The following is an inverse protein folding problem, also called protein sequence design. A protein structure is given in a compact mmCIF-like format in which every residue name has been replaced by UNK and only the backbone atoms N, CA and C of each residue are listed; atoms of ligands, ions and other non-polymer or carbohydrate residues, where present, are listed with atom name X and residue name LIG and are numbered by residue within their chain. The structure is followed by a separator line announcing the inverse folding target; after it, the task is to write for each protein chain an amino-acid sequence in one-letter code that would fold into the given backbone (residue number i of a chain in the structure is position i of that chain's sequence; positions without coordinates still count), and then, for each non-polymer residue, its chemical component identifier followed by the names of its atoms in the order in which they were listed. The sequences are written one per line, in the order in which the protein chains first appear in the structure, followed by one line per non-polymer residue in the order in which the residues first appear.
data_IF_606017949522
#
_entry.id   IF_606017949522
#
_cell.length_a   1.000
_cell.length_b   1.000
_cell.length_c   1.000
_cell.angle_alpha   90.00
_cell.angle_beta   90.00
_cell.angle_gamma   90.00
#
_symmetry.space_group_name_H-M   'P 1'
#
loop_
_entity.id
_entity.type
_entity.pdbx_description
1 polymer ?
#
# COMPACT_ATOMS: atom_id res chain seq x y z
N UNK A 1 10.47 16.19 33.40
CA UNK A 1 10.00 15.63 32.32
C UNK A 1 10.89 15.84 30.75
N UNK A 2 10.96 17.17 30.72
CA UNK A 2 11.68 17.88 29.69
C UNK A 2 13.50 17.17 29.41
N UNK A 3 13.72 16.59 30.61
CA UNK A 3 15.67 16.35 30.33
C UNK A 3 15.13 14.09 29.79
N UNK A 4 13.98 14.00 30.35
CA UNK A 4 13.62 12.42 30.21
C UNK A 4 12.80 12.43 28.42
N UNK A 5 12.61 13.17 27.91
CA UNK A 5 11.98 13.57 26.88
C UNK A 5 13.47 13.29 25.88
N UNK A 6 14.56 14.60 26.18
CA UNK A 6 15.79 14.55 25.23
C UNK A 6 16.39 12.98 25.59
N UNK A 7 16.26 12.25 26.53
CA UNK A 7 16.85 11.01 26.23
C UNK A 7 16.56 9.56 25.71
N UNK A 8 15.02 9.86 25.60
CA UNK A 8 14.48 8.70 24.72
C UNK A 8 14.76 9.38 23.40
N UNK A 9 15.15 10.65 23.12
CA UNK A 9 14.72 11.06 21.71
C UNK A 9 16.48 10.68 21.39
N UNK A 10 17.39 11.19 21.99
CA UNK A 10 18.83 10.70 22.14
C UNK A 10 18.61 9.05 21.35
N UNK A 11 18.44 7.92 22.01
CA UNK A 11 18.11 6.84 21.71
C UNK A 11 17.52 6.45 20.29
N UNK A 12 16.46 7.25 19.99
CA UNK A 12 16.06 7.27 18.76
C UNK A 12 16.98 7.51 17.81
N UNK A 13 17.91 8.49 17.72
CA UNK A 13 18.40 9.23 16.69
C UNK A 13 19.83 8.52 16.73
N UNK A 14 20.22 7.98 17.87
CA UNK A 14 21.23 6.52 17.74
C UNK A 14 21.09 5.97 16.86
N UNK A 15 20.18 4.83 16.90
CA UNK A 15 19.55 4.05 16.14
C UNK A 15 18.96 4.17 14.84
N UNK A 16 18.35 5.57 14.43
CA UNK A 16 18.79 5.71 12.82
C UNK A 16 19.35 6.36 12.70
N UNK A 17 20.49 6.93 13.03
CA UNK A 17 21.65 6.90 12.26
C UNK A 17 22.71 5.50 12.09
N UNK A 18 22.52 4.38 12.88
CA UNK A 18 23.00 3.24 12.56
C UNK A 18 22.53 2.42 11.48
N UNK A 19 21.05 2.90 11.34
CA UNK A 19 20.43 2.16 10.16
C UNK A 19 20.86 3.25 8.70
N UNK A 20 20.60 4.10 9.33
CA UNK A 20 21.05 4.92 7.91
C UNK A 20 22.70 4.69 7.82
N UNK A 21 23.69 4.25 8.38
CA UNK A 21 25.11 4.19 7.50
C UNK A 21 25.22 2.70 8.02
N UNK A 22 24.12 1.64 7.45
CA UNK A 22 24.31 0.28 7.12
C UNK A 22 24.95 -0.19 8.24
N UNK A 23 24.93 0.06 9.43
CA UNK A 23 25.71 -0.60 10.44
C UNK A 23 24.20 -1.67 11.22
N UNK A 24 23.26 -1.26 11.39
CA UNK A 24 22.34 -2.28 11.13
C UNK A 24 21.21 -2.43 10.25
N UNK A 25 20.72 -3.90 10.17
CA UNK A 25 19.83 -4.29 8.80
C UNK A 25 18.44 -5.16 9.22
N UNK A 26 18.18 -4.86 8.36
CA UNK A 26 16.43 -5.51 9.14
C UNK A 26 16.86 -7.02 9.17
N UNK A 27 16.54 -7.84 10.11
CA UNK A 27 16.49 -9.21 10.92
C UNK A 27 17.54 -8.96 11.99
N UNK A 28 17.96 -8.20 12.30
CA UNK A 28 19.14 -7.82 13.63
C UNK A 28 19.16 -7.89 14.59
N UNK A 29 18.99 -8.55 15.53
CA UNK A 29 18.87 -8.37 16.85
C UNK A 29 19.54 -7.48 17.92
N UNK A 30 18.81 -6.77 18.34
CA UNK A 30 19.49 -5.46 19.10
C UNK A 30 19.76 -6.19 20.22
N UNK A 31 20.88 -5.19 21.20
CA UNK A 31 21.47 -5.87 22.44
C UNK A 31 20.58 -5.40 23.36
N UNK A 32 20.51 -6.32 24.94
CA UNK A 32 19.74 -5.71 25.39
C UNK A 32 19.27 -4.43 26.09
N UNK A 33 18.28 -4.32 26.67
CA UNK A 33 18.00 -2.79 27.02
C UNK A 33 19.20 -1.92 27.82
N UNK A 34 19.55 -3.05 28.59
CA UNK A 34 20.34 -2.74 29.67
C UNK A 34 21.48 -2.39 29.15
N UNK A 35 21.84 -2.86 28.19
CA UNK A 35 23.81 -2.74 27.33
C UNK A 35 23.20 -1.54 26.91
N UNK A 36 22.23 -1.04 25.66
CA UNK A 36 21.93 -0.29 25.23
C UNK A 36 21.90 0.95 26.53
N UNK A 37 21.59 1.03 27.44
CA UNK A 37 21.34 1.94 28.31
C UNK A 37 23.25 2.73 28.77
N UNK A 38 23.82 1.17 29.24
CA UNK A 38 25.44 1.61 29.61
C UNK A 38 25.79 2.11 28.53
N UNK A 39 25.67 1.71 27.60
CA UNK A 39 26.49 2.20 26.47
C UNK A 39 26.16 3.83 26.04
N UNK A 40 24.58 4.16 26.15
CA UNK A 40 24.40 5.69 25.69
C UNK A 40 24.08 6.50 27.18
N UNK A 41 24.64 5.86 28.65
CA UNK A 41 24.38 6.49 29.42
C UNK A 41 22.94 7.16 29.46
N UNK A 42 22.01 6.41 29.57
CA UNK A 42 20.77 6.92 29.92
C UNK A 42 19.90 5.72 30.32
N UNK A 43 19.28 6.00 30.74
CA UNK A 43 18.29 5.39 31.77
C UNK A 43 17.13 3.93 31.47
N UNK A 44 17.49 3.33 31.91
CA UNK A 44 16.29 1.57 30.98
C UNK A 44 15.24 1.83 30.48
N UNK A 45 14.39 3.05 31.36
CA UNK A 45 13.22 3.55 30.93
C UNK A 45 13.34 4.56 29.68
N UNK A 46 14.80 5.20 29.32
CA UNK A 46 14.61 6.33 28.23
C UNK A 46 14.74 5.09 26.99
N UNK A 47 15.56 4.36 27.18
CA UNK A 47 15.69 2.94 26.17
C UNK A 47 14.61 2.23 25.76
N UNK A 48 14.03 2.07 26.76
CA UNK A 48 12.10 1.10 26.56
C UNK A 48 11.58 1.97 25.88
N UNK A 49 11.05 3.36 26.41
CA UNK A 49 10.59 4.57 25.55
C UNK A 49 10.97 4.46 23.75
N UNK A 50 12.18 4.54 24.04
CA UNK A 50 12.36 4.36 22.37
C UNK A 50 11.81 3.68 21.87
N UNK A 51 12.81 2.15 21.97
CA UNK A 51 12.03 0.85 21.73
C UNK A 51 10.54 0.82 21.13
N UNK A 52 9.73 1.06 22.23
CA UNK A 52 8.43 1.46 21.86
C UNK A 52 7.74 2.12 20.46
N UNK A 53 8.85 3.10 20.83
CA UNK A 53 8.20 4.68 20.02
C UNK A 53 8.23 3.63 18.26
N UNK A 54 9.52 3.39 18.18
CA UNK A 54 10.27 2.62 16.99
C UNK A 54 9.39 1.43 16.51
N UNK A 55 9.12 0.44 17.77
CA UNK A 55 8.49 -0.77 17.19
C UNK A 55 6.85 -0.28 16.70
N UNK A 56 6.19 0.80 17.51
CA UNK A 56 5.03 1.99 16.88
C UNK A 56 4.96 2.26 15.65
N UNK A 57 6.13 2.76 15.13
CA UNK A 57 6.33 2.60 13.70
C UNK A 57 7.22 1.39 12.69
N UNK A 58 7.50 0.67 13.27
CA UNK A 58 7.70 -0.36 12.54
C UNK A 58 9.25 -0.30 12.18
N UNK A 59 9.75 0.44 13.13
CA UNK A 59 11.35 0.20 12.71
C UNK A 59 11.88 -0.69 13.24
N UNK A 60 10.93 -1.08 14.76
CA UNK A 60 11.60 -2.29 15.41
C UNK A 60 10.20 -3.26 15.88
N UNK A 61 10.88 -4.69 15.88
CA UNK A 61 10.08 -5.40 16.21
C UNK A 61 10.25 -6.29 17.29
N UNK A 62 9.45 -6.46 18.93
CA UNK A 62 9.32 -6.75 19.84
C UNK A 62 8.50 -7.55 20.19
N UNK A 63 9.68 -8.88 20.47
CA UNK A 63 9.15 -10.33 20.63
C UNK A 63 9.49 -10.31 21.79
N UNK A 64 8.29 -11.04 22.71
CA UNK A 64 8.31 -11.65 24.02
C UNK A 64 9.27 -12.64 24.15
N UNK A 65 10.22 -12.44 24.96
CA UNK A 65 11.24 -13.45 25.63
C UNK A 65 11.78 -13.76 24.41
N UNK A 66 12.40 -13.36 23.20
CA UNK A 66 12.83 -13.31 22.34
C UNK A 66 13.81 -12.15 22.01
N UNK A 67 13.47 -11.01 21.98
CA UNK A 67 14.01 -9.48 22.19
C UNK A 67 13.64 -8.45 21.25
N UNK A 68 14.11 -7.59 20.59
CA UNK A 68 13.81 -6.40 19.82
C UNK A 68 14.44 -6.78 18.55
N UNK A 69 14.15 -7.08 17.22
CA UNK A 69 14.71 -6.96 16.22
C UNK A 69 14.50 -5.97 15.43
N UNK A 70 15.30 -5.41 14.05
CA UNK A 70 15.29 -4.26 13.10
C UNK A 70 14.46 -4.83 12.33
N UNK A 71 13.32 -4.29 11.80
CA UNK A 71 12.30 -4.53 10.67
C UNK A 71 11.92 -3.31 10.13
N UNK A 72 11.10 -3.72 9.01
CA UNK A 72 10.96 -2.69 7.82
C UNK A 72 9.19 -2.46 7.58
N UNK A 73 8.11 -3.10 8.91
CA UNK A 73 7.01 -3.08 8.80
C UNK A 73 6.22 -1.73 8.88
N UNK A 74 6.66 -0.59 8.22
CA UNK A 74 6.23 0.38 8.42
C UNK A 74 4.47 0.96 7.75
N UNK A 75 4.30 -0.39 6.95
CA UNK A 75 3.41 -0.06 6.39
C UNK A 75 1.56 -0.38 6.92
N UNK A 76 1.71 -0.72 8.62
CA UNK A 76 0.70 -0.87 9.80
C UNK A 76 0.32 0.53 9.87
N UNK A 77 1.72 1.36 10.09
CA UNK A 77 1.43 2.29 11.21
C UNK A 77 0.97 3.50 9.73
N UNK A 78 2.16 3.54 8.64
CA UNK A 78 1.76 4.67 7.84
C UNK A 78 -0.17 4.41 7.24
N UNK A 79 -0.53 3.56 7.18
CA UNK A 79 -1.82 2.88 6.75
C UNK A 79 -2.95 3.35 7.41
N UNK A 80 -2.56 3.18 9.40
CA UNK A 80 -3.31 3.86 10.15
C UNK A 80 -3.22 5.35 10.01
N UNK A 81 -2.19 5.93 10.25
CA UNK A 81 -1.69 7.47 10.27
C UNK A 81 -2.93 8.17 8.82
N UNK A 82 -2.23 7.31 7.42
CA UNK A 82 -3.15 8.08 6.49
C UNK A 82 -4.47 7.66 6.38
N UNK A 83 -5.15 7.14 6.87
CA UNK A 83 -6.67 6.67 7.45
C UNK A 83 -7.08 8.07 8.02
N UNK A 84 -6.20 7.82 9.32
CA UNK A 84 -6.60 9.72 9.97
C UNK A 84 -6.44 10.58 9.42
N UNK A 85 -5.49 10.77 8.65
CA UNK A 85 -5.51 11.93 7.59
C UNK A 85 -6.66 12.31 6.95
N UNK A 86 -6.71 11.14 5.88
CA UNK A 86 -8.33 11.10 4.98
C UNK A 86 -9.58 11.45 5.57
N UNK A 87 -9.40 10.70 7.05
CA UNK A 87 -11.06 11.34 7.60
C UNK A 87 -10.97 12.78 8.23
N UNK A 88 -9.99 13.34 8.76
CA UNK A 88 -9.87 14.84 9.02
C UNK A 88 -9.40 15.66 8.04
N UNK A 89 -8.79 15.57 6.79
CA UNK A 89 -9.03 16.32 5.80
C UNK A 89 -10.09 15.86 4.91
N UNK A 90 -11.12 15.30 5.21
CA UNK A 90 -12.34 14.89 4.00
C UNK A 90 -12.00 14.78 2.84
N UNK A 91 -10.42 13.85 2.53
CA UNK A 91 -10.35 13.46 0.96
C UNK A 91 -11.64 12.43 0.27
N UNK A 92 -11.86 13.51 -0.77
CA UNK A 92 -13.28 12.52 -1.66
C UNK A 92 -12.03 11.15 -2.80
N UNK A 93 -13.33 10.54 -2.78
CA UNK A 93 -12.75 9.56 -4.02
C UNK A 93 -12.52 10.37 -5.21
N UNK A 94 -12.39 11.23 -5.47
CA UNK A 94 -11.67 11.43 -6.74
C UNK A 94 -10.50 11.66 -6.75
N UNK A 95 -10.06 12.35 -5.49
CA UNK A 95 -8.49 12.42 -5.00
C UNK A 95 -7.52 11.20 -5.06
N UNK A 96 -8.70 10.02 -4.31
CA UNK A 96 -8.11 8.87 -4.46
C UNK A 96 -7.76 7.82 -5.70
N UNK A 97 -9.12 8.09 -6.74
CA UNK A 97 -9.26 7.96 -8.10
C UNK A 97 -7.77 8.27 -8.44
N UNK A 98 -7.45 9.59 -8.78
CA UNK A 98 -6.33 10.63 -9.24
C UNK A 98 -4.75 10.10 -8.73
N UNK A 99 -4.26 9.65 -7.91
CA UNK A 99 -3.43 8.67 -7.04
C UNK A 99 -3.42 7.27 -7.79
N UNK A 100 -4.47 6.77 -7.70
CA UNK A 100 -4.27 5.13 -7.71
C UNK A 100 -3.93 5.59 -9.15
N UNK A 101 -4.55 6.21 -10.07
CA UNK A 101 -4.34 6.45 -11.29
C UNK A 101 -2.75 6.13 -12.35
N UNK A 102 -2.15 7.45 -11.12
CA UNK A 102 -0.85 7.62 -11.19
C UNK A 102 0.18 6.63 -11.13
N UNK A 103 -0.09 5.97 -10.19
CA UNK A 103 0.86 5.35 -9.40
C UNK A 103 1.05 3.62 -10.28
N UNK A 104 -0.73 3.22 -10.46
CA UNK A 104 -1.15 2.06 -11.41
C UNK A 104 -0.21 2.21 -13.26
N UNK A 105 -0.46 3.36 -13.63
CA UNK A 105 0.22 3.66 -14.64
C UNK A 105 1.26 3.57 -14.79
N UNK A 106 2.69 4.45 -13.62
CA UNK A 106 3.72 3.85 -13.19
C UNK A 106 4.11 2.53 -13.16
N UNK A 107 3.03 1.58 -12.38
CA UNK A 107 3.75 0.33 -12.10
C UNK A 107 3.17 -0.62 -13.36
N UNK A 108 2.67 -0.32 -14.69
CA UNK A 108 2.14 -0.88 -15.44
C UNK A 108 3.55 -0.85 -16.72
N UNK A 109 3.81 0.80 -16.54
CA UNK A 109 4.84 0.61 -17.52
C UNK A 109 6.38 -0.16 -16.98
N UNK A 110 6.54 -0.30 -15.53
CA UNK A 110 7.84 -0.68 -15.20
C UNK A 110 7.28 -2.63 -15.05
N UNK A 111 6.37 -2.55 -14.58
CA UNK A 111 5.65 -4.15 -14.90
C UNK A 111 6.02 -4.99 -16.22
N UNK A 112 6.12 -4.04 -17.65
CA UNK A 112 6.37 -4.15 -18.72
C UNK A 112 7.95 -5.71 -18.85
N UNK A 113 8.44 -4.83 -17.80
CA UNK A 113 10.17 -5.32 -18.21
C UNK A 113 10.09 -6.20 -17.01
N UNK A 114 9.00 -6.12 -15.99
CA UNK A 114 9.32 -7.16 -14.22
C UNK A 114 8.54 -8.00 -14.43
N UNK A 115 7.60 -8.13 -14.86
CA UNK A 115 6.54 -9.17 -14.26
C UNK A 115 7.18 -10.39 -15.03
N UNK A 116 7.15 -11.30 -14.03
CA UNK A 116 7.35 -12.79 -14.69
C UNK A 116 5.91 -13.41 -15.33
N UNK A 117 6.65 -14.30 -15.76
CA UNK A 117 5.17 -15.14 -16.45
C UNK A 117 4.84 -15.62 -15.63
N UNK A 118 4.65 -16.00 -14.35
CA UNK A 118 3.89 -16.88 -13.29
C UNK A 118 3.06 -15.40 -12.52
N UNK A 119 3.33 -14.15 -12.27
CA UNK A 119 2.59 -13.17 -11.96
C UNK A 119 1.72 -12.83 -13.08
N UNK A 120 1.84 -12.96 -14.05
CA UNK A 120 0.81 -12.30 -15.31
C UNK A 120 -0.35 -13.51 -15.67
N UNK A 121 0.13 -14.41 -15.43
CA UNK A 121 -0.85 -15.92 -15.74
C UNK A 121 -1.78 -16.06 -14.05
N UNK A 122 -0.95 -15.32 -13.12
CA UNK A 122 -2.18 -15.19 -12.00
C UNK A 122 -3.10 -14.04 -11.93
N UNK A 123 -2.42 -13.11 -12.18
CA UNK A 123 -3.33 -11.80 -12.88
C UNK A 123 -4.60 -12.33 -13.75
N UNK A 124 -3.91 -13.13 -14.67
CA UNK A 124 -5.43 -13.43 -16.00
C UNK A 124 -6.51 -14.30 -15.48
N UNK A 125 -5.65 -15.12 -14.35
CA UNK A 125 -6.83 -16.08 -13.31
C UNK A 125 -8.01 -14.96 -12.69
N UNK A 126 -7.28 -14.03 -11.82
CA UNK A 126 -7.92 -13.07 -11.02
C UNK A 126 -9.35 -12.33 -11.88
N UNK A 127 -8.70 -12.09 -13.13
CA UNK A 127 -9.58 -11.29 -14.26
C UNK A 127 -10.62 -12.45 -14.93
N UNK A 128 -10.18 -13.65 -15.08
CA UNK A 128 -11.10 -14.62 -15.38
C UNK A 128 -12.22 -15.02 -14.59
N UNK A 129 -11.86 -14.73 -12.99
CA UNK A 129 -12.65 -15.08 -12.28
C UNK A 129 -13.83 -13.55 -11.31
N UNK A 130 -12.90 -12.62 -11.71
CA UNK A 130 -14.10 -11.63 -11.50
C UNK A 130 -14.68 -11.63 -12.86
N UNK A 131 -14.94 -12.33 -13.82
CA UNK A 131 -16.26 -12.00 -15.00
C UNK A 131 -16.64 -13.13 -14.44
N UNK A 132 -16.85 -14.00 -13.91
CA UNK A 132 -17.66 -15.10 -13.63
C UNK A 132 -18.46 -14.64 -12.60
N UNK A 133 -17.98 -13.65 -11.22
CA UNK A 133 -18.32 -13.70 -10.62
C UNK A 133 -19.69 -13.11 -10.37
N UNK A 134 -20.90 -13.42 -9.52
CA UNK A 134 -21.43 -12.24 -9.03
C UNK A 134 -21.59 -11.68 -7.16
N UNK A 135 -20.61 -12.08 -6.73
CA UNK A 135 -20.14 -11.71 -5.70
C UNK A 135 -19.80 -10.49 -5.31
N UNK A 136 -20.31 -9.48 -4.77
CA UNK A 136 -19.98 -7.97 -4.72
C UNK A 136 -18.46 -8.20 -4.10
N UNK A 137 -18.60 -9.05 -2.56
CA UNK A 137 -17.57 -8.77 -1.61
C UNK A 137 -16.22 -9.43 -2.28
N UNK A 138 -16.70 -10.42 -2.60
CA UNK A 138 -15.53 -11.30 -3.36
C UNK A 138 -14.75 -10.46 -4.88
N UNK A 139 -15.74 -9.53 -5.62
CA UNK A 139 -15.22 -8.93 -7.01
C UNK A 139 -14.50 -8.19 -6.33
N UNK A 140 -14.67 -6.77 -5.04
CA UNK A 140 -13.85 -6.15 -4.73
C UNK A 140 -12.51 -5.91 -4.40
N UNK A 141 -12.62 -7.59 -3.12
CA UNK A 141 -11.39 -8.13 -3.03
C UNK A 141 -10.50 -8.60 -3.76
N UNK A 142 -11.22 -9.31 -5.56
CA UNK A 142 -10.28 -9.72 -6.38
C UNK A 142 -9.85 -8.58 -7.12
N UNK A 143 -10.58 -7.26 -7.41
CA UNK A 143 -10.26 -6.39 -8.21
C UNK A 143 -8.91 -5.52 -6.92
N UNK A 144 -9.06 -5.42 -5.66
CA UNK A 144 -8.08 -5.09 -4.86
C UNK A 144 -6.49 -6.03 -5.60
N UNK A 145 -6.64 -7.02 -5.14
CA UNK A 145 -5.88 -8.17 -5.55
C UNK A 145 -4.98 -7.71 -6.60
N UNK A 146 -5.80 -7.92 -8.27
CA UNK A 146 -5.41 -7.24 -9.27
C UNK A 146 -4.54 -6.51 -9.64
N UNK A 147 -4.86 -5.12 -8.90
CA UNK A 147 -4.36 -4.05 -8.84
C UNK A 147 -2.99 -3.73 -8.46
N UNK A 148 -2.82 -4.59 -6.74
CA UNK A 148 -1.86 -4.43 -5.82
C UNK A 148 -0.91 -5.71 -6.44
N UNK A 149 -1.01 -6.19 -7.16
CA UNK A 149 -0.11 -7.70 -7.91
C UNK A 149 0.68 -6.89 -9.01
N UNK A 150 -0.60 -5.91 -9.75
CA UNK A 150 0.15 -4.96 -11.35
C UNK A 150 1.16 -4.27 -10.27
N UNK A 151 1.35 -3.69 -9.12
CA UNK A 151 1.94 -2.95 -8.24
C UNK A 151 3.59 -3.47 -8.28
N UNK A 152 3.11 -4.95 -7.13
CA UNK A 152 3.92 -5.61 -6.98
C UNK A 152 5.26 -5.77 -8.05
N UNK A 153 3.99 -6.51 -9.25
CA UNK A 153 5.25 -6.86 -10.35
C UNK A 153 6.06 -5.63 -10.99
N UNK A 154 5.87 -4.47 -11.05
CA UNK A 154 6.62 -3.10 -10.96
C UNK A 154 8.01 -3.45 -10.61
N UNK A 155 8.10 -4.51 -10.01
CA UNK A 155 9.50 -4.38 -9.16
C UNK A 155 9.87 -2.65 -8.08
N UNK A 156 8.34 -1.89 -8.05
CA UNK A 156 8.89 -0.96 -7.11
C UNK A 156 8.31 -0.93 -5.97
N UNK A 157 9.08 -1.21 -5.03
CA UNK A 157 8.67 -1.21 -3.62
C UNK A 157 7.91 -0.07 -2.98
N UNK A 158 8.21 1.27 -3.68
CA UNK A 158 7.75 2.57 -2.87
C UNK A 158 6.19 2.52 -3.85
N UNK A 159 6.02 2.24 -4.98
CA UNK A 159 4.97 2.05 -5.75
C UNK A 159 3.87 1.13 -4.53
N UNK A 160 4.10 0.36 -4.22
CA UNK A 160 3.69 -0.97 -3.68
C UNK A 160 3.33 -0.40 -2.43
N UNK A 161 4.34 0.26 -1.44
CA UNK A 161 4.12 0.56 -0.20
C UNK A 161 3.05 1.97 0.31
N UNK A 162 3.16 2.75 -1.24
CA UNK A 162 2.23 3.92 -0.77
C UNK A 162 0.76 3.47 -1.20
N UNK A 163 0.85 2.57 -2.07
CA UNK A 163 -1.10 1.69 -2.36
C UNK A 163 -1.38 0.69 -0.90
N UNK A 164 -0.32 0.11 -0.49
CA UNK A 164 -0.48 -0.68 1.08
C UNK A 164 -0.53 0.34 1.85
N UNK A 165 -0.41 1.70 2.22
CA UNK A 165 -0.07 3.05 3.00
C UNK A 165 -1.89 3.63 2.85
N UNK A 166 -2.39 3.34 1.95
CA UNK A 166 -3.59 3.91 1.47
C UNK A 166 -4.66 2.82 1.51
N UNK A 167 -4.70 1.51 1.57
CA UNK A 167 -5.64 0.30 2.00
C UNK A 167 -6.68 0.51 2.06
N UNK A 168 -6.60 0.88 3.30
CA UNK A 168 -7.92 1.43 3.91
C UNK A 168 -8.79 1.87 3.42
N UNK A 169 -8.06 3.46 3.05
CA UNK A 169 -9.50 4.32 2.26
C UNK A 169 -9.47 2.85 0.64
N UNK A 170 -8.68 2.51 0.16
CA UNK A 170 -8.44 2.07 -1.37
C UNK A 170 -9.92 1.17 -1.02
N UNK A 171 -10.12 0.08 -0.09
CA UNK A 171 -10.80 -0.60 -0.08
C UNK A 171 -12.26 -0.46 -0.01
N UNK A 172 -12.18 0.64 0.75
CA UNK A 172 -13.87 1.36 1.25
C UNK A 172 -14.02 1.98 -0.61
N UNK A 173 -13.21 2.44 -1.29
CA UNK A 173 -13.25 3.50 -2.59
C UNK A 173 -13.61 1.97 -3.18
N UNK A 174 -12.76 1.03 -3.64
CA UNK A 174 -13.08 0.19 -4.50
C UNK A 174 -14.48 -0.96 -4.28
N UNK A 175 -14.72 -1.05 -3.04
CA UNK A 175 -16.05 -1.58 -2.37
C UNK A 175 -17.29 -0.72 -3.18
N UNK A 176 -17.13 0.54 -2.83
CA UNK A 176 -18.42 1.28 -3.31
C UNK A 176 -18.38 1.41 -4.75
N UNK A 177 -17.32 1.91 -5.39
CA UNK A 177 -17.37 1.71 -6.66
C UNK A 177 -17.57 0.97 -7.75
N UNK A 178 -17.09 -0.47 -7.17
CA UNK A 178 -17.54 -1.57 -7.56
C UNK A 178 -19.27 -2.17 -7.28
N UNK A 179 -19.71 -1.35 -6.38
CA UNK A 179 -21.20 -1.64 -6.00
C UNK A 179 -22.03 -0.49 -7.24
N UNK A 180 -21.85 0.35 -7.11
CA UNK A 180 -22.39 1.28 -8.56
C UNK A 180 -21.79 0.77 -9.75
N UNK A 181 -21.24 0.05 -10.23
CA UNK A 181 -20.40 -0.18 -11.34
C UNK A 181 -21.20 -1.75 -11.74
N UNK A 182 -21.58 -2.44 -11.41
CA UNK A 182 -22.24 -3.94 -11.52
C UNK A 182 -23.52 -3.82 -11.52
N UNK A 183 -24.15 -1.97 -10.95
CA UNK A 183 -25.79 -1.45 -11.59
C UNK A 183 -26.40 -1.88 -12.55
N UNK A 184 -25.05 -1.86 -13.21
CA UNK A 184 -25.33 -2.71 -14.86
C UNK A 184 -24.69 -3.16 -15.57
N UNK A 185 -25.08 -4.29 -16.68
CA UNK A 185 -24.32 -5.09 -16.89
C UNK A 185 -23.52 -4.39 -17.81
N UNK A 186 -23.46 -3.29 -18.43
CA UNK A 186 -23.09 -2.57 -19.55
C UNK A 186 -21.39 -1.88 -19.15
N UNK A 187 -21.77 -1.52 -17.67
CA UNK A 187 -20.69 -0.90 -16.90
C UNK A 187 -19.48 -2.13 -16.69
N UNK A 188 -20.22 -3.26 -15.48
CA UNK A 188 -19.73 -4.42 -15.31
C UNK A 188 -18.60 -5.07 -17.12
N UNK A 189 -19.29 -5.18 -18.00
CA UNK A 189 -18.34 -5.44 -19.14
C UNK A 189 -17.50 -4.25 -19.24
N UNK A 190 -17.86 -3.34 -19.18
CA UNK A 190 -17.04 -1.93 -19.97
C UNK A 190 -15.50 -2.46 -18.81
N UNK A 191 -15.49 -2.32 -17.45
CA UNK A 191 -14.26 -2.51 -16.65
C UNK A 191 -13.76 -3.99 -16.95
N UNK A 192 -14.78 -5.35 -16.88
CA UNK A 192 -14.15 -6.52 -17.36
C UNK A 192 -12.84 -6.49 -18.53
N UNK A 193 -13.48 -5.79 -19.74
CA UNK A 193 -12.89 -5.35 -20.85
C UNK A 193 -11.74 -4.42 -20.50
N UNK A 194 -11.70 -4.00 -19.57
CA UNK A 194 -10.50 -2.80 -19.44
C UNK A 194 -9.26 -3.91 -18.79
N UNK A 195 -9.59 -4.61 -17.96
CA UNK A 195 -8.59 -5.61 -17.13
C UNK A 195 -8.43 -6.33 -18.23
N UNK A 196 -9.18 -7.45 -18.65
CA UNK A 196 -8.73 -8.33 -20.16
C UNK A 196 -7.67 -7.55 -20.87
N UNK A 197 -7.79 -6.04 -21.27
CA UNK A 197 -6.58 -5.11 -22.31
C UNK A 197 -5.44 -5.37 -21.74
N UNK A 198 -5.71 -5.41 -20.13
CA UNK A 198 -4.46 -4.66 -19.23
C UNK A 198 -3.66 -5.93 -19.22
N UNK A 199 -3.99 -7.08 -19.07
CA UNK A 199 -3.15 -8.14 -18.91
C UNK A 199 -2.77 -8.50 -20.47
N UNK A 200 -3.24 -8.53 -21.46
CA UNK A 200 -3.25 -8.61 -22.82
C UNK A 200 -2.01 -7.61 -23.24
N UNK A 201 -1.64 -6.89 -22.76
CA UNK A 201 -0.96 -5.19 -22.96
C UNK A 201 -0.11 -5.75 -22.50
N UNK A 202 0.02 -6.51 -21.30
CA UNK A 202 1.18 -6.80 -20.50
C UNK A 202 1.73 -7.98 -20.89
N UNK A 203 1.47 -9.08 -21.51
CA UNK A 203 1.47 -10.18 -22.43
C UNK A 203 2.48 -10.25 -23.79
N UNK A 204 1.71 -9.33 -24.52
CA UNK A 204 2.88 -8.64 -25.23
C UNK A 204 3.67 -7.39 -25.62
N UNK A 205 3.57 -6.86 -23.92
CA UNK A 205 4.64 -6.25 -24.05
C UNK A 205 4.77 -4.94 -24.46
N UNK A 206 3.38 -4.18 -24.65
CA UNK A 206 2.29 -3.34 -25.47
C UNK A 206 2.44 -1.94 -24.64
N UNK A 207 3.17 -1.28 -23.99
CA UNK A 207 3.03 0.20 -23.30
C UNK A 207 1.94 0.55 -23.22
N UNK A 208 1.94 1.27 -24.83
CA UNK A 208 0.54 2.13 -25.19
C UNK A 208 -1.19 1.13 -25.02
N UNK A 209 -0.95 0.28 -25.06
CA UNK A 209 -2.51 -0.79 -25.38
C UNK A 209 -2.65 -1.11 -23.71
N UNK A 210 -1.46 -0.98 -22.75
CA UNK A 210 -2.15 -1.11 -21.40
C UNK A 210 -2.32 0.71 -20.94
N UNK A 211 -1.44 1.43 -21.06
CA UNK A 211 -1.84 2.77 -20.36
C UNK A 211 -2.94 3.20 -21.10
N UNK A 212 -3.71 2.73 -22.28
CA UNK A 212 -4.90 3.34 -22.69
C UNK A 212 -5.81 2.51 -22.29
N UNK A 213 -5.67 0.65 -21.74
CA UNK A 213 -6.95 0.50 -20.86
C UNK A 213 -7.26 0.86 -19.40
N UNK A 214 -5.58 1.28 -18.80
CA UNK A 214 -5.91 1.82 -17.06
C UNK A 214 -6.24 3.36 -17.54
N UNK A 215 -6.12 4.18 -18.79
CA UNK A 215 -6.95 5.40 -18.33
C UNK A 215 -8.29 5.52 -18.84
N UNK A 216 -8.92 4.38 -19.65
CA UNK A 216 -9.91 3.78 -19.84
C UNK A 216 -11.05 3.62 -18.65
N UNK A 217 -10.13 2.53 -17.85
CA UNK A 217 -10.71 2.15 -16.66
C UNK A 217 -11.14 3.59 -15.69
N UNK A 218 -9.99 3.82 -15.39
CA UNK A 218 -10.06 5.09 -14.48
C UNK A 218 -10.78 6.19 -15.03
N UNK A 219 -11.51 6.58 -16.17
CA UNK A 219 -12.99 7.32 -16.48
C UNK A 219 -13.83 6.81 -16.25
N UNK A 220 -13.84 5.10 -16.61
CA UNK A 220 -15.47 5.02 -16.08
C UNK A 220 -15.32 5.21 -14.67
N UNK A 221 -14.78 4.63 -13.61
CA UNK A 221 -14.91 5.07 -12.03
C UNK A 221 -14.70 7.15 -12.34
N UNK A 222 -14.03 7.70 -12.79
CA UNK A 222 -14.19 8.95 -12.82
C UNK A 222 -15.92 9.58 -13.26
N UNK A 223 -16.57 8.83 -14.25
CA UNK A 223 -17.96 9.10 -14.34
C UNK A 223 -18.65 8.95 -13.40
N UNK A 224 -18.84 7.57 -12.75
CA UNK A 224 -19.37 7.43 -11.65
C UNK A 224 -19.24 8.41 -10.64
N UNK A 225 -17.99 8.73 -10.23
CA UNK A 225 -17.46 9.67 -9.15
C UNK A 225 -18.86 10.95 -9.32
N UNK A 226 -18.11 11.59 -10.59
CA UNK A 226 -19.23 13.17 -10.38
C UNK A 226 -20.95 12.88 -10.99
N UNK A 227 -21.41 11.41 -11.11
CA UNK A 227 -22.75 10.80 -10.86
C UNK A 227 -23.47 10.80 -10.02
N UNK A 228 -21.99 10.45 -9.09
CA UNK A 228 -22.75 10.24 -7.44
C UNK A 228 -22.67 11.93 -6.48
N UNK A 229 -21.59 12.68 -7.35
CA UNK A 229 -21.77 14.01 -6.48
C UNK A 229 -22.82 14.79 -7.25
N UNK A 230 -23.20 14.75 -8.33
CA UNK A 230 -24.34 15.37 -9.10
C UNK A 230 -25.88 14.75 -8.59
N UNK A 231 -25.99 13.66 -7.77
CA UNK A 231 -27.09 12.94 -6.88
C UNK A 231 -27.45 13.66 -5.30
N UNK A 232 -26.42 14.27 -4.56
CA UNK A 232 -26.32 14.42 -3.62
C UNK A 232 -26.78 15.57 -3.76
N UNK A 233 -26.67 16.03 -4.71
CA UNK A 233 -27.49 17.99 -4.87
C UNK A 233 -28.67 17.85 -4.93
#
# INVERSE_FOLDING_TARGET
MEKQQKAYKGVIDYFKKKIMDGELRPGEKLPPERDIAEQLNVSRNSVREAIRIMDMTGVISSQQGSGNYITCEFQKSLAETMTMMFAMDQIDYSQISQIRQALECLAFSLAIEHASDGQIEEMEMLVKELDKSTDDVKNAALDKKLHFMLAQSSGNILVLDFLEACSGVIDSFIHDMRAEILRTEERKKLLNECHKKLIEALKEKDETKGQEALKRHFMLINEILEERENRKI
#
